data_IF_699067858747
#
_entry.id   IF_699067858747
#
_cell.length_a   1.000
_cell.length_b   1.000
_cell.length_c   1.000
_cell.angle_alpha   90.00
_cell.angle_beta   90.00
_cell.angle_gamma   90.00
#
_symmetry.space_group_name_H-M   'P 1'
#
loop_
_entity.id
_entity.type
_entity.pdbx_description
1 polymer ?
#
# COMPACT_ATOMS: atom_id res chain seq x y z
N UNK A 1 12.75 -40.07 -28.33
CA UNK A 1 13.09 -40.25 -26.68
C UNK A 1 12.17 -39.08 -26.55
N UNK A 2 10.79 -39.18 -26.02
CA UNK A 2 10.30 -37.98 -25.39
C UNK A 2 10.30 -38.39 -23.55
N UNK A 3 10.80 -37.44 -23.06
CA UNK A 3 11.02 -36.64 -21.54
C UNK A 3 9.60 -36.53 -20.93
N UNK A 4 8.56 -37.33 -20.30
CA UNK A 4 7.85 -36.61 -19.71
C UNK A 4 7.78 -35.93 -18.33
N UNK A 5 8.01 -34.76 -17.84
CA UNK A 5 7.68 -33.83 -16.66
C UNK A 5 7.15 -32.73 -16.81
N UNK A 6 6.01 -32.43 -16.87
CA UNK A 6 5.26 -31.30 -16.22
C UNK A 6 4.21 -32.08 -15.45
N UNK A 7 4.75 -32.37 -14.18
CA UNK A 7 3.64 -32.79 -13.24
C UNK A 7 2.37 -31.49 -13.28
N UNK A 8 1.09 -32.34 -13.54
CA UNK A 8 0.04 -31.65 -13.33
C UNK A 8 -0.31 -30.56 -11.55
N UNK A 9 -0.01 -29.39 -12.01
CA UNK A 9 -0.61 -28.86 -10.75
C UNK A 9 -1.70 -28.97 -10.25
N UNK A 10 -1.72 -29.78 -9.03
CA UNK A 10 -2.75 -30.48 -8.78
C UNK A 10 -3.48 -28.81 -8.05
N UNK A 11 -4.83 -28.77 -8.45
CA UNK A 11 -5.72 -27.91 -8.62
C UNK A 11 -6.20 -27.96 -7.05
N UNK A 12 -5.29 -27.61 -6.35
CA UNK A 12 -6.23 -27.46 -4.71
C UNK A 12 -7.16 -27.12 -4.42
N UNK A 13 -8.12 -28.05 -4.43
CA UNK A 13 -9.62 -27.63 -4.48
C UNK A 13 -9.68 -26.77 -3.64
N UNK A 14 -9.41 -25.57 -3.01
CA UNK A 14 -9.53 -24.55 -2.29
C UNK A 14 -11.48 -24.30 -2.47
N UNK A 15 -12.08 -25.37 -1.69
CA UNK A 15 -13.40 -24.57 -1.31
C UNK A 15 -13.15 -23.87 -0.38
N UNK A 16 -14.01 -22.68 -0.55
CA UNK A 16 -14.20 -21.49 0.77
C UNK A 16 -13.43 -20.26 0.28
N UNK A 17 -11.95 -19.96 -0.39
CA UNK A 17 -11.74 -18.64 -0.34
C UNK A 17 -12.75 -17.80 -0.81
N UNK A 18 -12.95 -16.35 -0.35
CA UNK A 18 -13.08 -15.43 -0.58
C UNK A 18 -12.93 -14.88 -1.73
N UNK A 19 -12.14 -14.83 -2.74
CA UNK A 19 -11.41 -14.55 -3.85
C UNK A 19 -12.18 -13.69 -4.70
N UNK A 20 -12.68 -12.91 -5.07
CA UNK A 20 -13.28 -12.23 -6.11
C UNK A 20 -12.64 -12.38 -7.45
N UNK A 21 -13.25 -13.13 -8.50
CA UNK A 21 -12.51 -13.18 -9.80
C UNK A 21 -12.91 -11.99 -10.24
N UNK A 22 -12.04 -11.49 -11.03
CA UNK A 22 -11.81 -10.23 -11.79
C UNK A 22 -11.48 -10.40 -13.33
N UNK A 23 -12.23 -9.39 -14.23
CA UNK A 23 -12.09 -9.19 -15.81
C UNK A 23 -10.99 -7.99 -15.31
N UNK A 24 -9.43 -8.43 -15.78
CA UNK A 24 -8.91 -7.27 -16.10
C UNK A 24 -8.77 -6.91 -17.77
N UNK A 25 -8.53 -5.93 -18.16
CA UNK A 25 -8.61 -5.39 -19.34
C UNK A 25 -7.43 -3.94 -19.61
N UNK A 26 -6.79 -4.07 -20.53
CA UNK A 26 -5.98 -2.41 -21.10
C UNK A 26 -6.81 -1.87 -21.55
N UNK A 27 -6.69 -0.52 -20.56
CA UNK A 27 -7.56 0.72 -21.46
C UNK A 27 -6.62 1.76 -22.41
N UNK A 28 -5.53 1.37 -22.09
CA UNK A 28 -4.44 1.95 -22.88
C UNK A 28 -3.42 1.84 -22.45
N UNK A 29 -1.84 2.19 -23.66
CA UNK A 29 -0.48 2.54 -23.28
C UNK A 29 -0.20 3.64 -23.97
N UNK A 30 0.24 4.33 -22.63
CA UNK A 30 0.69 5.78 -23.05
C UNK A 30 1.86 5.92 -22.83
N UNK A 31 2.68 6.42 -23.76
CA UNK A 31 4.20 6.11 -24.12
C UNK A 31 4.98 8.06 -23.24
N UNK A 32 5.27 8.04 -22.35
CA UNK A 32 5.84 9.40 -21.96
C UNK A 32 6.91 10.13 -22.30
N UNK A 33 6.89 10.69 -23.53
CA UNK A 33 8.14 11.56 -23.78
C UNK A 33 9.17 11.77 -23.64
N UNK A 34 8.87 12.60 -22.46
CA UNK A 34 10.72 13.00 -21.45
C UNK A 34 10.95 11.99 -20.67
N UNK A 35 10.11 11.16 -20.86
CA UNK A 35 11.16 9.77 -19.92
C UNK A 35 11.42 9.12 -20.79
N UNK A 36 11.01 8.52 -22.07
CA UNK A 36 10.72 7.58 -23.16
C UNK A 36 10.53 6.24 -22.59
N UNK A 37 9.68 6.36 -21.48
CA UNK A 37 8.83 5.09 -20.61
C UNK A 37 7.49 4.98 -21.27
N UNK A 38 6.43 3.93 -20.97
CA UNK A 38 5.62 3.63 -21.15
C UNK A 38 4.87 3.33 -19.62
N UNK A 39 3.49 3.81 -19.44
CA UNK A 39 2.90 3.32 -18.22
C UNK A 39 1.24 2.82 -18.95
N UNK A 40 1.18 1.67 -18.61
CA UNK A 40 0.04 0.81 -19.06
C UNK A 40 -1.42 0.91 -18.21
N UNK A 41 -2.10 1.20 -18.59
CA UNK A 41 -3.75 1.40 -17.83
C UNK A 41 -4.44 0.49 -17.95
N UNK A 42 -4.83 0.31 -16.53
CA UNK A 42 -6.09 -1.23 -16.95
C UNK A 42 -7.31 -0.89 -16.40
N UNK A 43 -8.05 -1.73 -16.89
CA UNK A 43 -9.48 -1.34 -16.14
C UNK A 43 -9.48 -3.02 -15.35
N UNK A 44 -10.26 -2.81 -14.15
CA UNK A 44 -11.05 -4.18 -13.32
C UNK A 44 -12.01 -4.52 -13.13
N UNK A 45 -12.98 -5.31 -13.51
CA UNK A 45 -14.69 -5.59 -13.04
C UNK A 45 -14.49 -6.71 -12.15
N UNK A 46 -15.51 -6.60 -11.18
CA UNK A 46 -15.12 -7.72 -10.23
C UNK A 46 -16.83 -8.71 -11.36
N UNK A 47 -16.43 -9.69 -11.11
CA UNK A 47 -17.03 -10.70 -11.91
C UNK A 47 -17.98 -11.85 -11.02
N UNK A 48 -17.61 -12.03 -9.97
CA UNK A 48 -18.29 -12.92 -8.87
C UNK A 48 -18.18 -12.02 -7.59
N UNK A 49 -18.89 -11.53 -6.75
CA UNK A 49 -18.79 -11.01 -5.34
C UNK A 49 -18.82 -12.34 -4.44
N UNK A 50 -17.51 -12.59 -4.08
CA UNK A 50 -17.09 -13.77 -3.06
C UNK A 50 -18.04 -13.70 -2.03
N UNK A 51 -18.54 -14.79 -1.39
CA UNK A 51 -19.26 -15.12 0.05
C UNK A 51 -17.81 -14.91 0.89
N UNK A 52 -18.67 -14.09 2.14
CA UNK A 52 -17.29 -13.91 2.65
C UNK A 52 -17.44 -15.49 4.13
N UNK A 53 -16.05 -15.47 4.28
CA UNK A 53 -15.83 -16.81 5.44
C UNK A 53 -16.60 -16.05 6.64
N UNK A 54 -16.68 -17.19 7.74
CA UNK A 54 -17.74 -17.10 8.70
C UNK A 54 -16.31 -16.78 10.39
N UNK A 55 -15.50 -17.86 9.47
CA UNK A 55 -14.16 -17.80 10.65
C UNK A 55 -13.03 -18.40 9.80
N UNK A 56 -11.86 -18.27 9.72
CA UNK A 56 -10.63 -18.93 9.05
C UNK A 56 -10.35 -19.32 10.10
N UNK A 57 -8.82 -20.31 9.70
CA UNK A 57 -7.52 -20.59 10.83
C UNK A 57 -6.53 -18.89 10.64
N UNK A 58 -6.58 -18.30 9.64
CA UNK A 58 -5.93 -16.93 9.86
C UNK A 58 -6.37 -16.35 11.17
N UNK A 59 -7.67 -16.23 11.22
CA UNK A 59 -8.24 -15.48 12.83
C UNK A 59 -8.04 -15.77 13.83
N UNK A 60 -8.19 -17.14 14.20
CA UNK A 60 -7.28 -18.04 15.48
C UNK A 60 -6.24 -17.95 15.32
N UNK A 61 -5.55 -17.66 14.54
CA UNK A 61 -4.00 -17.12 14.88
C UNK A 61 -3.69 -15.97 15.01
N UNK A 62 -4.53 -14.89 14.39
CA UNK A 62 -4.38 -13.18 14.50
C UNK A 62 -4.92 -13.30 16.10
N UNK A 63 -5.68 -13.46 16.66
CA UNK A 63 -6.39 -13.43 17.63
C UNK A 63 -5.41 -14.04 18.68
N UNK A 64 -4.61 -14.88 18.47
CA UNK A 64 -3.75 -15.12 19.44
C UNK A 64 -2.41 -14.34 19.70
N UNK A 65 -1.84 -14.03 18.32
CA UNK A 65 -0.97 -13.17 18.19
C UNK A 65 -1.04 -11.56 18.89
N UNK A 66 -2.79 -11.40 18.53
CA UNK A 66 -3.10 -10.43 19.13
C UNK A 66 -3.13 -10.22 20.53
N UNK A 67 -3.81 -11.18 21.80
CA UNK A 67 -3.60 -11.09 22.71
C UNK A 67 -1.91 -11.06 23.11
N UNK A 68 -1.14 -12.04 22.83
CA UNK A 68 0.39 -12.20 23.37
C UNK A 68 0.82 -10.66 23.05
N UNK A 69 0.81 -9.56 21.90
CA UNK A 69 1.28 -8.26 22.01
C UNK A 69 0.83 -7.49 22.80
N UNK A 70 -0.63 -7.83 22.92
CA UNK A 70 -1.01 -6.93 24.20
C UNK A 70 -0.58 -6.97 25.41
N UNK A 71 -0.20 -8.50 25.55
CA UNK A 71 0.23 -8.94 26.73
C UNK A 71 1.39 -8.31 26.93
N UNK A 72 2.44 -8.29 25.91
CA UNK A 72 4.10 -7.83 25.75
C UNK A 72 3.63 -6.25 25.92
N UNK A 73 3.05 -5.54 25.32
CA UNK A 73 2.90 -4.15 25.50
C UNK A 73 2.55 -3.48 26.84
N UNK A 74 1.49 -4.75 27.11
CA UNK A 74 0.97 -3.92 28.81
C UNK A 74 2.00 -4.17 29.91
N UNK A 75 2.90 -5.63 29.63
CA UNK A 75 4.12 -5.78 30.63
C UNK A 75 5.65 -5.62 30.27
N UNK A 76 5.78 -5.70 29.26
CA UNK A 76 7.15 -5.82 29.02
C UNK A 76 7.70 -4.16 28.36
N UNK A 77 9.07 -3.97 29.28
CA UNK A 77 9.69 -2.79 28.47
C UNK A 77 10.14 -2.65 27.59
N UNK A 78 9.49 -1.62 26.48
CA UNK A 78 9.97 -1.54 24.87
C UNK A 78 11.43 -1.84 24.59
N UNK A 79 12.28 -1.93 25.38
CA UNK A 79 13.55 -2.74 24.70
C UNK A 79 13.72 -3.65 24.79
N UNK A 80 13.05 -4.67 24.82
CA UNK A 80 12.50 -6.24 24.89
C UNK A 80 11.03 -6.25 23.20
N UNK A 81 10.86 -5.41 22.61
CA UNK A 81 10.03 -5.56 22.55
C UNK A 81 10.72 -5.65 20.69
N UNK A 82 11.39 -5.29 20.59
CA UNK A 82 12.19 -5.36 18.96
C UNK A 82 13.04 -7.12 19.25
N UNK A 83 13.48 -7.43 20.06
CA UNK A 83 13.63 -9.04 20.08
C UNK A 83 13.04 -9.67 20.21
N UNK A 84 11.76 -9.54 21.19
CA UNK A 84 10.26 -10.33 21.12
C UNK A 84 10.04 -10.53 19.34
N UNK A 85 9.90 -9.35 19.01
CA UNK A 85 9.87 -9.34 17.34
C UNK A 85 10.44 -10.82 15.93
N UNK A 86 11.58 -10.43 16.55
CA UNK A 86 12.59 -11.25 16.11
C UNK A 86 12.34 -12.22 16.27
N UNK A 87 12.50 -12.93 17.50
CA UNK A 87 12.01 -14.20 18.06
C UNK A 87 10.80 -15.18 17.12
N UNK A 88 9.26 -14.01 17.39
CA UNK A 88 8.29 -14.95 17.18
C UNK A 88 8.37 -15.39 15.76
N UNK A 89 9.13 -13.76 14.85
CA UNK A 89 9.51 -14.31 13.36
C UNK A 89 10.03 -15.37 12.87
N UNK A 90 10.95 -15.66 13.45
CA UNK A 90 12.03 -16.56 13.47
C UNK A 90 11.29 -18.22 14.00
N UNK A 91 10.38 -18.53 14.98
CA UNK A 91 9.85 -19.38 15.14
C UNK A 91 9.12 -19.86 13.99
N UNK A 92 8.75 -19.39 12.78
CA UNK A 92 7.77 -19.50 11.48
C UNK A 92 8.98 -19.55 10.32
N UNK A 93 10.14 -18.91 10.46
CA UNK A 93 10.69 -18.11 9.18
C UNK A 93 10.81 -20.04 8.65
N UNK A 94 11.03 -20.90 8.98
CA UNK A 94 11.26 -22.54 7.64
C UNK A 94 9.96 -22.17 6.97
N UNK A 95 8.68 -21.87 7.81
CA UNK A 95 7.61 -22.61 7.02
C UNK A 95 6.98 -21.15 6.11
N UNK A 96 7.55 -19.67 6.33
CA UNK A 96 7.64 -18.78 5.61
C UNK A 96 8.63 -18.94 4.70
N UNK A 97 9.67 -19.43 4.51
CA UNK A 97 10.86 -19.67 3.71
C UNK A 97 10.34 -20.64 2.62
N UNK A 98 9.62 -21.67 2.80
CA UNK A 98 8.64 -22.78 2.32
C UNK A 98 7.73 -22.54 1.17
N UNK A 99 6.87 -21.26 1.57
CA UNK A 99 5.50 -21.10 1.34
C UNK A 99 5.70 -19.79 0.03
N UNK A 100 6.84 -18.64 0.04
CA UNK A 100 7.12 -17.44 0.06
C UNK A 100 8.22 -16.88 -0.66
N UNK A 101 9.30 -17.46 -0.20
CA UNK A 101 10.29 -16.79 -0.29
C UNK A 101 10.55 -16.77 -1.76
N UNK A 102 10.76 -17.48 -2.28
CA UNK A 102 10.84 -17.98 -3.65
C UNK A 102 10.50 -16.48 -4.67
N UNK A 103 9.56 -16.27 -4.73
CA UNK A 103 8.65 -15.02 -4.98
C UNK A 103 9.11 -13.56 -4.65
N UNK A 104 9.25 -13.67 -3.03
CA UNK A 104 9.79 -12.74 -2.38
C UNK A 104 11.00 -12.11 -3.51
N UNK A 105 12.14 -13.31 -3.54
CA UNK A 105 13.08 -12.98 -3.96
C UNK A 105 13.52 -13.02 -5.20
N UNK A 106 12.29 -13.38 -6.21
CA UNK A 106 12.53 -13.11 -7.79
C UNK A 106 12.04 -11.30 -7.96
N UNK A 107 10.84 -10.88 -6.77
CA UNK A 107 10.59 -9.73 -7.23
C UNK A 107 11.86 -8.75 -6.26
N UNK A 108 12.38 -8.81 -5.09
CA UNK A 108 13.07 -7.72 -4.72
C UNK A 108 14.35 -7.91 -5.80
N UNK A 109 15.03 -8.97 -6.22
CA UNK A 109 16.26 -9.15 -7.16
C UNK A 109 15.61 -8.17 -8.85
N UNK A 110 14.67 -8.08 -9.22
CA UNK A 110 13.94 -7.53 -10.27
C UNK A 110 13.75 -6.00 -10.00
N UNK A 111 13.97 -5.82 -8.70
CA UNK A 111 13.99 -4.12 -8.55
C UNK A 111 15.12 -4.15 -8.18
N UNK A 112 15.54 -4.24 -7.07
CA UNK A 112 17.19 -3.93 -6.95
C UNK A 112 18.85 -4.66 -7.14
N UNK A 113 18.20 -5.77 -8.01
CA UNK A 113 19.44 -6.30 -8.95
C UNK A 113 20.04 -7.34 -7.97
N UNK A 114 20.27 -8.18 -8.62
CA UNK A 114 21.20 -9.30 -8.12
C UNK A 114 21.61 -9.61 -7.13
N UNK A 115 22.43 -8.50 -6.79
CA UNK A 115 23.06 -8.02 -5.51
C UNK A 115 22.70 -8.10 -4.01
N UNK A 116 21.57 -8.60 -4.49
CA UNK A 116 20.94 -7.89 -2.86
C UNK A 116 20.68 -9.14 -2.52
N UNK A 117 20.97 -9.25 -0.95
CA UNK A 117 20.71 -10.48 0.07
C UNK A 117 19.05 -10.77 0.59
N UNK A 118 18.80 -11.48 -0.36
CA UNK A 118 17.11 -10.87 -0.65
C UNK A 118 16.67 -12.07 0.86
N UNK A 119 17.76 -12.61 1.50
CA UNK A 119 17.42 -13.50 2.91
C UNK A 119 17.30 -13.09 4.11
N UNK A 120 17.95 -11.98 4.44
CA UNK A 120 17.89 -11.13 5.49
C UNK A 120 17.39 -10.09 5.21
N UNK A 121 16.33 -9.41 3.96
CA UNK A 121 15.31 -8.44 3.44
C UNK A 121 14.08 -9.31 3.94
N UNK A 122 13.83 -10.93 3.47
CA UNK A 122 12.73 -11.20 4.02
C UNK A 122 12.46 -11.64 5.06
N UNK A 123 13.92 -11.71 6.32
CA UNK A 123 13.67 -11.73 7.86
C UNK A 123 13.50 -10.59 8.29
N UNK A 124 13.99 -9.45 7.40
CA UNK A 124 13.56 -8.44 8.68
C UNK A 124 12.09 -7.89 7.84
N UNK A 125 11.57 -8.00 6.86
CA UNK A 125 10.07 -7.81 6.69
C UNK A 125 9.55 -8.41 7.02
N UNK A 126 9.89 -10.17 7.70
CA UNK A 126 8.81 -10.62 8.44
C UNK A 126 8.66 -10.38 10.18
N UNK A 127 9.81 -9.67 10.54
CA UNK A 127 10.06 -8.84 12.07
C UNK A 127 9.52 -7.66 11.80
N UNK A 128 9.40 -6.82 10.63
CA UNK A 128 8.48 -5.71 10.56
C UNK A 128 7.22 -5.72 10.26
N UNK A 129 6.92 -7.26 9.89
CA UNK A 129 5.18 -6.93 10.45
C UNK A 129 4.42 -7.08 11.72
N UNK A 130 5.59 -8.06 12.57
CA UNK A 130 5.24 -8.40 14.06
C UNK A 130 5.62 -7.00 14.74
N UNK A 131 6.57 -6.07 14.10
CA UNK A 131 6.66 -4.79 15.26
C UNK A 131 5.21 -4.12 15.04
N UNK A 132 4.83 -3.95 13.36
CA UNK A 132 3.26 -3.40 13.14
C UNK A 132 2.14 -3.92 14.15
N UNK A 133 1.96 -5.05 14.47
CA UNK A 133 1.08 -5.77 15.11
C UNK A 133 1.42 -5.56 16.95
N UNK A 134 2.40 -5.12 17.57
CA UNK A 134 2.92 -4.54 18.29
C UNK A 134 2.94 -3.16 18.89
N UNK A 135 3.07 -2.33 17.77
CA UNK A 135 2.58 -0.62 17.68
C UNK A 135 1.14 -0.65 18.00
N UNK A 136 0.35 -1.76 16.99
CA UNK A 136 -0.53 -1.68 17.19
C UNK A 136 -1.36 -1.53 18.81
N UNK A 137 -1.09 -2.76 19.15
CA UNK A 137 -1.14 -3.19 20.54
C UNK A 137 -0.93 -2.14 21.35
N UNK A 138 0.57 -1.38 21.46
CA UNK A 138 0.93 -0.40 22.37
C UNK A 138 -0.15 0.75 22.39
N UNK A 139 -0.49 1.34 21.15
CA UNK A 139 -1.75 2.33 21.17
C UNK A 139 -2.97 1.80 21.91
N UNK A 140 -3.56 0.34 21.86
CA UNK A 140 -4.59 0.21 22.66
C UNK A 140 -4.42 -0.22 24.19
N UNK A 141 -3.13 -0.64 24.75
CA UNK A 141 -3.26 -0.51 26.03
C UNK A 141 -3.06 0.57 26.43
N UNK A 142 -3.13 1.79 26.15
CA UNK A 142 -2.19 2.98 26.39
C UNK A 142 -1.52 3.31 27.25
N UNK A 143 -0.50 2.55 27.22
CA UNK A 143 0.90 2.77 27.91
C UNK A 143 1.93 3.61 26.94
N UNK A 144 2.27 4.55 27.48
CA UNK A 144 2.80 6.08 27.12
C UNK A 144 4.13 5.70 26.38
N UNK A 145 3.65 4.75 25.24
CA UNK A 145 4.79 4.79 24.35
C UNK A 145 4.87 5.82 22.88
N UNK A 146 5.82 6.98 23.46
CA UNK A 146 5.81 8.22 22.56
C UNK A 146 7.27 7.94 21.92
N UNK A 147 6.96 7.58 20.90
CA UNK A 147 8.61 7.24 19.97
C UNK A 147 8.60 8.74 19.43
N UNK A 148 10.20 9.30 19.29
CA UNK A 148 10.19 10.24 18.37
C UNK A 148 9.99 9.98 16.45
N UNK A 149 9.36 11.14 16.12
CA UNK A 149 8.44 11.07 14.73
C UNK A 149 9.60 12.46 14.48
N UNK A 150 9.77 12.14 13.51
CA UNK A 150 10.63 13.33 12.54
C UNK A 150 9.39 13.05 10.72
N UNK A 151 8.99 14.55 10.91
CA UNK A 151 8.09 14.84 9.66
C UNK A 151 8.87 15.99 8.66
N UNK A 152 8.94 15.54 7.90
CA UNK A 152 10.12 15.96 6.53
C UNK A 152 8.59 16.23 5.39
N UNK A 153 9.41 17.69 5.00
CA UNK A 153 8.78 18.09 4.05
C UNK A 153 6.82 18.62 4.20
N UNK A 154 6.93 18.82 5.23
CA UNK A 154 5.41 20.08 5.15
C UNK A 154 5.39 20.96 4.66
N UNK A 155 6.46 22.07 4.95
CA UNK A 155 6.47 23.09 4.20
C UNK A 155 6.22 23.20 2.58
N UNK A 156 6.47 22.02 2.02
CA UNK A 156 5.62 21.93 0.63
C UNK A 156 4.43 21.89 0.68
N UNK A 157 4.09 20.72 1.74
CA UNK A 157 2.95 20.43 1.63
C UNK A 157 1.63 21.84 1.80
N UNK A 158 2.07 22.34 3.33
CA UNK A 158 1.40 24.27 3.90
C UNK A 158 1.29 25.28 2.39
N UNK A 159 2.77 24.98 1.86
CA UNK A 159 2.63 25.77 0.42
C UNK A 159 1.27 25.67 -0.42
N UNK A 160 1.10 24.45 -1.04
CA UNK A 160 0.83 23.93 -1.53
C UNK A 160 -0.95 24.13 -1.11
N UNK A 161 -1.41 24.21 0.01
CA UNK A 161 -2.76 24.12 0.48
C UNK A 161 -2.76 25.48 0.53
N UNK A 162 -2.33 26.37 0.26
CA UNK A 162 -2.15 27.80 0.43
C UNK A 162 -2.97 28.31 -0.53
N UNK A 163 -2.76 27.78 -1.80
CA UNK A 163 -3.42 27.45 -3.11
C UNK A 163 -5.07 27.26 -2.82
N UNK A 164 -5.71 26.58 -1.92
CA UNK A 164 -6.72 26.33 -2.00
C UNK A 164 -7.34 25.45 -2.47
N UNK A 165 -6.80 24.14 -3.18
CA UNK A 165 -7.10 23.36 -4.02
C UNK A 165 -7.39 21.78 -3.23
N UNK A 166 -6.75 21.92 -2.07
CA UNK A 166 -6.80 20.99 -1.22
C UNK A 166 -5.20 20.04 -1.84
N UNK A 167 -4.57 18.56 -0.98
CA UNK A 167 -3.99 17.83 -1.33
C UNK A 167 -4.41 16.46 -1.30
N UNK A 168 -3.26 15.49 -2.20
CA UNK A 168 -3.19 14.00 -1.70
C UNK A 168 -1.94 13.50 -1.59
N UNK A 169 -1.68 12.80 -0.43
CA UNK A 169 -0.91 12.43 -0.50
C UNK A 169 -0.84 11.00 -0.52
N UNK A 170 0.13 10.05 -1.26
CA UNK A 170 -0.15 9.11 -1.79
C UNK A 170 1.01 8.45 -1.11
N UNK A 171 0.19 7.50 0.03
CA UNK A 171 1.07 6.70 0.89
C UNK A 171 1.60 5.34 0.50
N UNK A 172 3.07 4.96 0.60
CA UNK A 172 3.90 3.77 0.19
C UNK A 172 3.40 3.08 1.44
N UNK A 173 3.76 1.79 1.07
CA UNK A 173 3.58 0.65 2.10
C UNK A 173 4.46 -0.01 2.96
N UNK A 174 5.10 0.76 3.31
CA UNK A 174 6.09 0.42 4.31
C UNK A 174 5.30 0.00 5.84
N UNK A 175 6.01 -0.96 6.78
CA UNK A 175 5.73 -1.51 7.92
C UNK A 175 5.23 -0.63 8.85
N UNK A 176 5.46 0.76 8.70
CA UNK A 176 5.25 1.77 10.25
C UNK A 176 4.06 2.68 9.55
N UNK A 177 4.03 2.70 7.62
CA UNK A 177 2.97 3.78 7.31
C UNK A 177 1.59 3.81 7.68
N UNK A 178 1.28 2.82 8.19
CA UNK A 178 -0.90 2.44 8.71
C UNK A 178 -0.80 3.81 9.94
N UNK A 179 0.09 3.69 11.15
CA UNK A 179 -0.21 4.13 12.27
C UNK A 179 1.22 5.66 12.54
N UNK A 180 2.16 5.52 12.06
CA UNK A 180 2.89 6.20 12.23
C UNK A 180 2.86 7.17 11.60
N UNK A 181 2.70 7.54 10.09
CA UNK A 181 2.37 8.14 9.15
C UNK A 181 1.18 8.96 9.41
N UNK A 182 0.22 8.26 9.92
CA UNK A 182 -0.88 9.32 10.13
C UNK A 182 -0.59 10.28 11.72
N UNK A 183 -0.21 9.21 12.30
CA UNK A 183 0.66 10.17 13.35
C UNK A 183 1.33 11.20 13.66
N UNK A 184 2.08 11.23 12.65
CA UNK A 184 3.35 12.38 11.89
C UNK A 184 2.42 13.59 11.52
N UNK A 185 1.70 13.33 10.84
CA UNK A 185 0.86 14.19 10.03
C UNK A 185 -0.56 15.16 10.74
N UNK A 186 -0.86 14.28 12.02
CA UNK A 186 -1.47 14.85 13.10
C UNK A 186 -1.08 15.58 13.89
N UNK A 187 -0.06 15.02 14.57
CA UNK A 187 0.88 15.50 15.39
C UNK A 187 1.37 17.05 14.86
N UNK A 188 1.79 17.27 13.84
CA UNK A 188 1.91 18.62 12.83
C UNK A 188 1.10 19.14 12.33
N UNK A 189 -0.26 18.68 12.86
CA UNK A 189 -1.68 19.75 12.97
C UNK A 189 -1.91 19.83 11.15
N UNK A 190 -1.76 18.77 10.61
CA UNK A 190 -2.84 18.40 9.27
C UNK A 190 -3.89 16.95 9.78
N UNK A 191 -4.94 17.76 9.70
CA UNK A 191 -6.47 17.11 9.35
C UNK A 191 -6.26 16.31 8.00
N UNK A 192 -5.64 14.91 8.30
CA UNK A 192 -5.92 14.38 7.17
C UNK A 192 -7.45 13.46 6.59
N UNK A 193 -8.07 13.07 5.96
CA UNK A 193 -8.77 12.32 5.59
C UNK A 193 -8.83 11.04 4.64
N UNK A 194 -8.92 9.49 5.46
CA UNK A 194 -8.27 8.76 4.89
C UNK A 194 -9.13 7.64 3.60
N UNK A 195 -8.31 7.78 2.62
CA UNK A 195 -9.60 6.55 1.57
C UNK A 195 -9.08 5.25 1.99
N UNK A 196 -9.81 4.43 2.23
CA UNK A 196 -10.39 3.12 2.78
C UNK A 196 -11.54 2.01 2.18
N UNK A 197 -10.88 0.77 2.33
CA UNK A 197 -11.66 -0.58 1.94
C UNK A 197 -12.41 -0.95 2.99
N UNK A 198 -13.46 -1.29 2.78
CA UNK A 198 -14.75 -2.06 4.14
C UNK A 198 -13.79 -3.37 4.48
N UNK A 199 -12.29 -4.00 3.86
CA UNK A 199 -12.22 -4.85 4.45
C UNK A 199 -10.61 -4.55 5.16
N UNK A 200 -10.37 -3.43 5.37
CA UNK A 200 -9.16 -2.71 5.80
C UNK A 200 -9.03 -3.19 6.87
N UNK A 201 -7.54 -3.85 7.55
CA UNK A 201 -7.35 -4.45 8.54
C UNK A 201 -6.65 -5.61 8.72
N UNK A 202 -7.32 -6.62 9.17
CA UNK A 202 -6.01 -7.65 9.66
C UNK A 202 -6.57 -9.39 8.83
N UNK A 203 -7.56 -9.09 8.73
CA UNK A 203 -8.71 -9.87 8.02
C UNK A 203 -9.67 -9.91 7.26
N UNK A 204 -9.90 -10.57 6.27
CA UNK A 204 -11.30 -10.36 5.64
C UNK A 204 -12.00 -11.25 5.83
N UNK A 205 -12.24 -12.12 6.85
CA UNK A 205 -13.56 -12.99 7.57
C UNK A 205 -14.94 -12.16 8.02
N UNK A 206 -16.11 -12.47 8.11
CA UNK A 206 -16.88 -11.88 9.59
C UNK A 206 -16.36 -11.76 10.50
N UNK A 207 -15.86 -12.75 11.04
CA UNK A 207 -14.69 -12.68 12.34
C UNK A 207 -14.15 -11.02 12.66
N UNK A 208 -13.19 -10.99 11.35
CA UNK A 208 -12.24 -10.63 11.19
C UNK A 208 -12.53 -9.09 11.25
N UNK A 209 -13.59 -8.89 10.88
CA UNK A 209 -14.33 -7.42 10.05
C UNK A 209 -15.24 -7.27 11.65
N UNK A 210 -15.26 -7.82 12.16
CA UNK A 210 -16.28 -7.44 13.69
C UNK A 210 -15.32 -7.58 14.91
N UNK A 211 -14.64 -7.90 14.95
CA UNK A 211 -13.21 -8.34 16.18
C UNK A 211 -12.06 -8.20 15.72
N UNK A 212 -11.23 -8.13 15.14
CA UNK A 212 -9.89 -8.15 14.72
C UNK A 212 -9.69 -6.79 13.68
N UNK A 213 -10.23 -6.46 13.04
CA UNK A 213 -10.08 -5.14 12.20
C UNK A 213 -10.62 -3.83 13.24
N UNK A 214 -11.78 -3.18 13.74
CA UNK A 214 -12.19 -2.58 14.43
C UNK A 214 -11.12 -1.77 15.33
N UNK A 215 -10.50 -2.97 16.62
CA UNK A 215 -9.44 -2.00 17.08
C UNK A 215 -8.06 -0.74 16.34
N UNK A 216 -7.76 -2.25 14.95
CA UNK A 216 -7.03 -1.39 14.29
C UNK A 216 -7.35 -0.06 13.33
N UNK A 217 -8.95 0.00 13.12
CA UNK A 217 -9.29 1.00 12.60
C UNK A 217 -9.76 2.26 13.65
N UNK A 218 -9.75 1.97 14.79
CA UNK A 218 -9.75 2.76 15.97
C UNK A 218 -8.95 3.90 16.23
N UNK A 219 -7.40 2.84 16.57
CA UNK A 219 -6.36 3.42 16.50
C UNK A 219 -5.89 4.10 15.42
N UNK A 220 -5.99 3.97 14.01
CA UNK A 220 -6.04 4.74 13.08
C UNK A 220 -7.20 5.70 12.89
N UNK A 221 -8.03 5.77 13.34
CA UNK A 221 -8.79 7.08 13.29
C UNK A 221 -8.80 8.12 14.04
N UNK A 222 -7.77 7.94 15.51
CA UNK A 222 -7.15 9.01 16.17
C UNK A 222 -6.29 10.03 15.72
N UNK A 223 -6.11 9.54 14.55
CA UNK A 223 -4.81 10.49 14.02
C UNK A 223 -5.41 11.09 12.51
N UNK A 224 -6.67 10.83 12.02
CA UNK A 224 -7.51 11.24 10.84
C UNK A 224 -8.31 12.54 11.37
N UNK A 225 -8.78 13.08 10.54
CA UNK A 225 -10.21 13.83 10.79
C UNK A 225 -11.29 13.10 10.19
N UNK A 226 -11.04 12.05 9.37
CA UNK A 226 -12.54 10.92 9.12
C UNK A 226 -11.74 10.00 8.07
N UNK A 227 -12.55 8.88 7.99
CA UNK A 227 -12.19 7.82 6.75
C UNK A 227 -13.58 7.85 5.95
N UNK A 228 -13.08 7.87 4.78
CA UNK A 228 -13.93 7.92 3.73
C UNK A 228 -13.34 6.46 3.28
N UNK A 229 -15.05 5.26 3.38
CA UNK A 229 -14.84 3.92 3.22
C UNK A 229 -15.27 3.95 1.24
N UNK A 230 -14.56 3.08 0.85
CA UNK A 230 -14.79 2.59 -0.58
C UNK A 230 -15.46 1.08 -0.57
N UNK A 231 -16.75 1.23 -1.18
CA UNK A 231 -17.27 0.09 -1.72
C UNK A 231 -17.56 0.41 -3.08
N UNK A 232 -17.06 -0.71 -3.73
CA UNK A 232 -17.60 -0.47 -5.31
C UNK A 232 -18.71 -0.35 -6.08
N UNK A 233 -19.82 -0.66 -5.19
CA UNK A 233 -21.13 -0.68 -5.57
C UNK A 233 -21.46 1.16 -5.21
N UNK A 234 -20.65 1.40 -4.74
CA UNK A 234 -20.88 3.54 -4.47
C UNK A 234 -19.62 4.06 -5.00
N UNK A 235 -18.66 3.60 -5.78
CA UNK A 235 -17.69 4.21 -6.41
C UNK A 235 -18.19 5.85 -6.39
N UNK A 236 -18.63 5.94 -7.14
CA UNK A 236 -19.31 7.18 -7.11
C UNK A 236 -19.47 8.63 -6.23
N UNK A 237 -20.43 7.55 -5.21
CA UNK A 237 -20.34 9.18 -3.76
C UNK A 237 -19.04 9.51 -3.16
N UNK A 238 -18.23 7.98 -3.32
CA UNK A 238 -17.12 8.31 -2.58
C UNK A 238 -16.33 8.72 -3.52
N UNK A 239 -16.16 8.93 -5.17
CA UNK A 239 -15.57 10.17 -5.75
C UNK A 239 -16.04 11.81 -5.34
N UNK A 240 -17.11 11.78 -5.23
CA UNK A 240 -17.72 13.33 -5.39
C UNK A 240 -17.84 13.45 -3.67
N UNK A 241 -17.58 12.82 -2.68
CA UNK A 241 -16.89 13.11 -1.09
C UNK A 241 -15.65 13.57 -1.38
N UNK A 242 -14.91 12.95 -1.95
CA UNK A 242 -13.09 13.01 -1.74
C UNK A 242 -13.35 14.82 -2.66
N UNK A 243 -14.64 14.76 -3.81
CA UNK A 243 -13.86 16.32 -4.48
C UNK A 243 -14.77 17.28 -3.69
N UNK A 244 -15.52 17.07 -2.74
CA UNK A 244 -15.75 17.74 -1.83
C UNK A 244 -15.11 18.33 -0.66
N UNK A 245 -14.30 17.17 0.07
CA UNK A 245 -12.78 17.30 0.92
C UNK A 245 -11.72 18.08 0.04
N UNK A 246 -11.40 17.72 -0.90
CA UNK A 246 -10.35 18.71 -2.23
C UNK A 246 -10.89 20.15 -1.89
N UNK A 247 -12.12 20.31 -2.90
CA UNK A 247 -12.80 21.63 -2.81
C UNK A 247 -12.56 22.46 -1.58
N UNK A 248 -12.53 21.79 -0.39
CA UNK A 248 -12.60 22.19 0.89
C UNK A 248 -11.18 22.17 1.40
N UNK A 249 -10.48 22.39 0.57
CA UNK A 249 -8.59 22.49 0.78
C UNK A 249 -8.26 21.71 1.82
N UNK A 250 -8.86 20.20 1.66
CA UNK A 250 -8.65 19.27 2.77
C UNK A 250 -7.31 18.57 2.20
N UNK A 251 -6.76 17.44 3.11
CA UNK A 251 -5.83 16.60 2.70
C UNK A 251 -6.63 15.42 2.57
N UNK A 252 -6.23 14.38 1.40
CA UNK A 252 -6.38 13.34 1.13
C UNK A 252 -5.37 12.14 1.05
N UNK A 253 -5.50 11.21 1.97
CA UNK A 253 -4.39 10.31 2.25
C UNK A 253 -5.03 8.44 1.42
N UNK A 254 -4.18 8.46 0.39
CA UNK A 254 -4.22 7.56 -0.61
C UNK A 254 -3.18 6.50 -0.23
N UNK A 255 -3.26 5.33 -0.73
CA UNK A 255 -2.26 3.95 -1.16
C UNK A 255 -2.12 3.67 -1.87
N UNK A 256 -0.64 2.75 -2.17
CA UNK A 256 -0.55 2.26 -3.78
C UNK A 256 -1.56 1.08 -3.83
N UNK A 257 -2.08 0.97 -2.88
CA UNK A 257 -2.62 -0.65 -2.82
C UNK A 257 -3.88 -0.31 -3.94
N UNK A 258 -3.88 -1.32 -5.27
CA UNK A 258 -5.12 -0.89 -6.35
C UNK A 258 -5.89 -2.45 -6.40
N UNK A 259 -6.58 -3.05 -5.56
CA UNK A 259 -7.71 -3.62 -4.76
C UNK A 259 -8.84 -2.80 -4.24
N UNK A 260 -8.81 -1.50 -4.21
CA UNK A 260 -9.95 -0.75 -4.10
C UNK A 260 -10.33 -0.15 -5.28
N UNK A 261 -9.86 0.31 -6.11
CA UNK A 261 -10.36 1.04 -7.47
C UNK A 261 -10.53 -0.16 -8.67
N UNK A 262 -10.97 0.22 -9.50
CA UNK A 262 -11.13 0.32 -10.61
C UNK A 262 -10.47 0.28 -11.75
N UNK A 263 -9.86 0.81 -11.87
CA UNK A 263 -8.33 1.21 -12.36
C UNK A 263 -6.89 1.55 -11.56
N UNK A 264 -5.61 0.87 -12.36
CA UNK A 264 -4.64 0.84 -11.94
C UNK A 264 -3.74 0.99 -12.90
N UNK A 265 -2.39 1.56 -12.55
CA UNK A 265 -1.72 1.34 -13.54
C UNK A 265 -0.33 0.75 -13.60
N UNK A 266 0.21 0.38 -14.69
CA UNK A 266 1.58 -0.47 -14.45
C UNK A 266 3.03 0.51 -15.03
N UNK A 267 3.73 0.32 -14.21
CA UNK A 267 5.00 0.73 -14.63
C UNK A 267 6.36 0.29 -14.44
N UNK A 268 7.34 0.52 -15.05
CA UNK A 268 8.72 -0.45 -14.67
C UNK A 268 9.49 0.58 -13.16
N UNK A 269 9.87 -0.89 -12.92
CA UNK A 269 10.46 -0.36 -11.39
C UNK A 269 11.51 -1.31 -11.14
N UNK A 270 12.98 -0.14 -10.67
CA UNK A 270 14.22 -0.58 -10.72
C UNK A 270 14.73 -1.75 -11.79
N UNK A 271 15.30 -2.82 -11.96
CA UNK A 271 15.93 -3.17 -12.93
C UNK A 271 15.35 -3.39 -13.99
N UNK A 272 14.34 -4.72 -13.58
CA UNK A 272 13.73 -5.13 -14.42
C UNK A 272 11.76 -5.75 -13.99
N UNK A 273 11.74 -4.90 -12.79
CA UNK A 273 10.81 -5.07 -12.10
C UNK A 273 9.41 -4.26 -12.83
N UNK A 274 8.43 -4.73 -11.89
CA UNK A 274 7.33 -3.95 -12.32
C UNK A 274 6.27 -3.63 -10.95
N UNK A 275 5.67 -2.10 -10.81
CA UNK A 275 4.75 -1.67 -10.00
C UNK A 275 3.46 -1.40 -10.57
N UNK A 276 2.19 -1.81 -9.73
CA UNK A 276 1.37 -1.69 -9.70
C UNK A 276 0.55 -0.47 -8.88
N UNK A 277 -0.29 0.54 -9.73
CA UNK A 277 -0.05 1.83 -8.75
C UNK A 277 -2.13 2.19 -9.15
N UNK A 278 -2.60 2.23 -8.01
CA UNK A 278 -4.25 3.08 -7.80
C UNK A 278 -4.27 4.27 -8.94
N UNK A 279 -4.93 4.45 -9.89
CA UNK A 279 -4.66 5.61 -10.84
C UNK A 279 -5.37 6.69 -9.92
N UNK A 280 -6.39 6.80 -9.55
CA UNK A 280 -7.27 7.69 -8.62
C UNK A 280 -6.55 8.64 -8.41
N UNK A 281 -5.32 8.50 -7.49
CA UNK A 281 -4.60 9.86 -6.76
C UNK A 281 -3.87 10.45 -7.83
N UNK A 282 -3.77 10.32 -9.28
CA UNK A 282 -3.29 10.85 -10.36
C UNK A 282 -4.28 11.15 -11.41
N UNK A 283 -5.62 10.85 -11.14
CA UNK A 283 -6.89 10.66 -11.85
C UNK A 283 -7.28 12.64 -11.17
N UNK A 284 -7.26 12.25 -10.07
CA UNK A 284 -7.65 13.10 -9.25
C UNK A 284 -7.38 14.35 -9.60
N UNK A 285 -5.66 14.84 -9.05
CA UNK A 285 -4.56 15.36 -9.38
C UNK A 285 -4.63 16.01 -11.32
N UNK A 286 -4.79 15.20 -11.97
CA UNK A 286 -4.88 16.00 -13.21
C UNK A 286 -6.24 16.23 -13.46
N UNK A 287 -7.31 16.09 -13.27
CA UNK A 287 -8.74 16.61 -13.69
C UNK A 287 -8.70 18.24 -12.58
N UNK A 288 -8.43 17.56 -11.09
CA UNK A 288 -8.68 19.06 -10.36
C UNK A 288 -7.81 19.86 -9.69
N UNK A 289 -6.42 19.58 -10.51
CA UNK A 289 -5.26 20.37 -10.52
C UNK A 289 -5.10 20.78 -9.08
N UNK A 290 -5.50 19.66 -8.48
CA UNK A 290 -5.10 19.50 -6.65
C UNK A 290 -3.48 18.78 -6.65
N UNK A 291 -2.85 19.04 -5.54
CA UNK A 291 -1.85 18.89 -5.59
C UNK A 291 -1.12 17.31 -5.08
N UNK A 292 -0.27 16.98 -5.78
CA UNK A 292 -0.04 15.66 -5.41
C UNK A 292 1.02 15.37 -4.80
N UNK A 293 1.64 14.59 -3.24
CA UNK A 293 2.52 14.13 -2.83
C UNK A 293 2.79 12.43 -2.93
N UNK A 294 4.06 12.16 -2.53
CA UNK A 294 4.23 10.99 -2.35
C UNK A 294 4.61 11.02 -0.73
N UNK A 295 4.39 9.78 -0.12
CA UNK A 295 4.86 9.84 1.72
C UNK A 295 5.25 8.13 1.92
N UNK A 296 6.26 8.37 2.21
CA UNK A 296 7.02 7.14 3.00
C UNK A 296 7.44 7.39 4.73
N UNK A 297 7.18 6.42 5.15
CA UNK A 297 6.84 6.18 6.82
C UNK A 297 7.80 5.16 7.07
N UNK A 298 9.64 5.09 7.32
CA UNK A 298 10.50 4.24 7.97
C UNK A 298 10.43 3.96 9.62
N UNK A 299 11.07 3.30 10.19
CA UNK A 299 11.50 2.62 11.50
C UNK A 299 12.87 3.05 11.35
N UNK A 300 13.50 3.91 11.89
CA UNK A 300 15.04 4.39 12.01
C UNK A 300 15.93 3.64 13.34
N UNK A 301 15.48 3.57 14.03
CA UNK A 301 15.03 2.98 15.73
C UNK A 301 13.97 2.36 15.86
N UNK A 302 14.07 0.68 16.13
CA UNK A 302 13.15 -0.29 16.22
C UNK A 302 12.52 0.60 17.79
N UNK A 303 11.26 1.06 17.47
CA UNK A 303 9.83 1.04 18.56
C UNK A 303 10.57 2.44 19.17
N UNK A 304 11.57 3.17 18.76
CA UNK A 304 12.68 4.38 19.03
C UNK A 304 12.29 5.51 18.50
N UNK A 305 12.33 5.72 17.22
CA UNK A 305 12.55 6.59 16.52
C UNK A 305 11.82 6.23 14.76
N UNK A 306 10.80 7.52 14.28
CA UNK A 306 10.53 6.85 12.97
C UNK A 306 10.86 8.24 12.39
N UNK A 307 10.72 8.41 10.72
CA UNK A 307 10.75 9.41 9.58
C UNK A 307 9.98 9.23 8.73
N UNK A 308 8.93 10.43 8.71
CA UNK A 308 7.98 10.23 7.73
C UNK A 308 8.44 11.74 6.53
N UNK A 309 8.44 10.70 5.65
CA UNK A 309 8.83 11.97 4.07
C UNK A 309 7.78 12.14 3.65
N UNK A 310 7.21 13.50 3.40
CA UNK A 310 6.43 13.79 2.46
C UNK A 310 7.39 14.71 1.10
N UNK A 311 7.29 13.99 0.08
CA UNK A 311 8.44 14.48 -1.02
C UNK A 311 8.01 16.05 -1.79
N UNK A 312 8.77 16.80 -2.63
CA UNK A 312 8.63 17.97 -3.32
C UNK A 312 7.20 17.23 -3.88
N UNK A 313 6.36 18.32 -4.35
CA UNK A 313 5.04 18.44 -5.00
C UNK A 313 5.24 17.42 -6.62
N UNK A 314 4.78 16.74 -6.39
CA UNK A 314 4.66 15.71 -8.19
C UNK A 314 4.09 16.48 -9.24
N UNK A 315 4.75 17.53 -9.92
CA UNK A 315 4.29 17.94 -11.09
C UNK A 315 4.80 17.96 -12.48
N UNK A 316 4.21 17.12 -13.23
CA UNK A 316 4.35 17.01 -14.18
C UNK A 316 4.90 17.76 -15.52
N UNK A 317 6.22 18.16 -16.31
CA UNK A 317 6.41 18.97 -17.46
C UNK A 317 4.93 19.42 -18.15
N UNK A 318 4.12 18.21 -18.56
CA UNK A 318 3.13 18.62 -19.38
C UNK A 318 1.99 19.20 -18.04
N UNK A 319 1.93 19.80 -17.30
CA UNK A 319 1.08 20.39 -16.12
C UNK A 319 1.64 21.87 -16.49
N UNK A 320 2.76 22.81 -16.39
CA UNK A 320 3.62 23.30 -17.10
C UNK A 320 3.15 24.31 -18.18
N UNK A 321 2.84 23.21 -19.16
CA UNK A 321 2.29 24.13 -20.63
C UNK A 321 1.16 24.34 -20.78
N UNK A 322 0.15 25.21 -20.28
CA UNK A 322 -0.72 26.24 -21.29
C UNK A 322 -2.04 25.19 -20.92
N UNK A 323 -3.01 26.20 -21.17
CA UNK A 323 -4.47 25.21 -21.66
C UNK A 323 -4.59 24.33 -22.76
N UNK A 324 -5.54 23.20 -22.16
CA UNK A 324 -5.66 21.83 -23.67
C UNK A 324 -6.29 22.83 -24.38
N UNK A 325 -6.72 22.43 -25.63
CA UNK A 325 -7.04 22.69 -26.93
C UNK A 325 -8.41 21.80 -26.81
N UNK A 326 -10.00 21.82 -27.34
CA UNK A 326 -10.46 20.76 -27.48
C UNK A 326 -10.58 19.99 -28.62
N UNK A 327 -10.96 18.55 -27.90
CA UNK A 327 -10.48 17.72 -28.74
C UNK A 327 -10.09 16.33 -28.41
N UNK A 328 -8.92 16.48 -27.74
CA UNK A 328 -7.89 15.77 -27.15
C UNK A 328 -7.49 15.87 -25.56
N UNK A 329 -8.69 15.83 -25.12
CA UNK A 329 -9.26 15.86 -23.22
C UNK A 329 -8.77 14.96 -22.63
N UNK A 330 -9.17 13.56 -23.18
CA UNK A 330 -9.05 12.48 -22.45
C UNK A 330 -7.69 11.64 -22.47
N UNK A 331 -7.01 11.99 -23.56
CA UNK A 331 -5.86 11.20 -24.26
C UNK A 331 -5.02 12.62 -23.33
N UNK A 332 -4.97 13.37 -23.41
CA UNK A 332 -4.17 14.77 -22.45
C UNK A 332 -3.94 14.33 -21.08
N UNK A 333 -5.46 13.87 -20.37
CA UNK A 333 -5.29 13.67 -19.60
C UNK A 333 -5.07 11.86 -18.98
N UNK A 334 -4.91 11.28 -19.58
CA UNK A 334 -4.22 10.10 -19.65
C UNK A 334 -2.67 10.39 -19.47
N UNK A 335 -2.16 11.36 -20.65
CA UNK A 335 -0.62 11.82 -20.66
C UNK A 335 -0.60 11.79 -19.28
N UNK A 336 -1.21 13.05 -18.95
CA UNK A 336 -0.67 13.79 -17.78
C UNK A 336 -0.42 12.98 -16.71
N UNK A 337 -1.75 11.78 -16.64
CA UNK A 337 -2.27 10.73 -15.42
C UNK A 337 -0.50 10.17 -15.54
N UNK A 338 -0.06 9.33 -16.45
CA UNK A 338 1.21 8.68 -17.09
C UNK A 338 2.64 9.54 -16.43
N UNK A 339 2.60 10.79 -16.32
CA UNK A 339 3.53 11.24 -15.42
C UNK A 339 3.15 11.34 -14.45
N UNK A 340 2.35 11.38 -13.33
CA UNK A 340 2.34 11.54 -12.00
C UNK A 340 2.50 9.79 -11.41
N UNK A 341 2.02 8.97 -12.46
CA UNK A 341 2.32 7.47 -11.91
C UNK A 341 4.18 7.67 -12.12
N UNK A 342 5.21 7.64 -13.29
CA UNK A 342 6.46 7.81 -13.31
C UNK A 342 6.51 8.68 -12.34
N UNK A 343 6.75 9.72 -12.12
CA UNK A 343 7.24 10.47 -10.99
C UNK A 343 6.65 10.20 -9.17
N UNK A 344 5.59 9.90 -8.97
CA UNK A 344 5.42 8.49 -7.82
C UNK A 344 6.37 7.49 -7.62
N UNK A 345 6.31 6.45 -8.98
CA UNK A 345 7.22 5.34 -8.92
C UNK A 345 8.60 5.34 -8.62
N UNK A 346 9.35 6.60 -9.10
CA UNK A 346 10.63 7.27 -8.92
C UNK A 346 11.00 7.06 -7.12
N UNK A 347 9.88 7.89 -7.01
CA UNK A 347 9.61 8.77 -5.01
C UNK A 347 9.74 6.91 -4.23
N UNK A 348 9.10 6.11 -4.96
CA UNK A 348 8.77 4.92 -4.06
C UNK A 348 9.98 4.11 -4.36
N UNK A 349 10.63 4.00 -5.86
CA UNK A 349 11.96 3.05 -5.82
C UNK A 349 13.19 3.93 -4.92
N UNK A 350 13.06 5.19 -5.05
CA UNK A 350 14.19 5.54 -4.24
C UNK A 350 13.65 5.48 -2.27
N UNK A 351 12.38 5.53 -1.99
CA UNK A 351 12.46 5.27 -0.61
C UNK A 351 12.70 3.38 -0.41
N UNK A 352 12.23 2.69 -1.43
CA UNK A 352 12.84 1.02 -1.52
C UNK A 352 14.32 1.16 -1.45
N UNK A 353 14.72 1.21 -2.15
CA UNK A 353 16.67 1.38 -2.12
C UNK A 353 16.82 1.91 -0.80
N UNK A 354 15.99 2.93 -0.43
CA UNK A 354 17.09 3.12 0.98
C UNK A 354 16.53 2.38 2.33
N UNK A 355 15.77 2.10 2.07
CA UNK A 355 14.78 1.01 3.18
C UNK A 355 13.81 -0.56 2.55
N UNK A 356 15.08 -0.87 1.85
CA UNK A 356 14.53 -2.38 1.00
C UNK A 356 13.70 -3.38 1.89
N UNK A 357 13.99 -3.23 3.55
CA UNK A 357 13.74 -4.72 4.59
C UNK A 357 12.67 -4.40 5.32
N UNK A 358 12.07 -2.90 4.59
CA UNK A 358 10.97 -2.04 5.69
C UNK A 358 9.64 -2.54 4.59
N UNK A 359 9.93 -2.83 3.50
CA UNK A 359 8.90 -3.00 2.66
C UNK A 359 7.83 -4.15 2.84
N UNK A 360 6.30 -3.63 3.07
CA UNK A 360 5.71 -4.81 3.33
C UNK A 360 5.44 -5.70 2.50
N UNK A 361 5.22 -5.56 0.71
CA UNK A 361 4.88 -6.00 -0.19
C UNK A 361 5.77 -6.10 -1.26
N UNK A 362 6.20 -7.20 -1.99
CA UNK A 362 6.78 -7.13 -3.44
C UNK A 362 5.94 -7.63 -4.26
N UNK A 363 4.78 -6.95 -4.28
CA UNK A 363 3.69 -7.35 -5.48
C UNK A 363 4.01 -6.67 -6.90
N UNK A 364 3.86 -7.39 -8.16
CA UNK A 364 3.91 -6.51 -9.07
C UNK A 364 5.20 -6.56 -9.97
N UNK A 365 6.06 -7.92 -9.57
CA UNK A 365 6.95 -7.48 -9.80
C UNK A 365 7.41 -8.11 -11.42
N UNK A 366 6.47 -8.96 -11.99
CA UNK A 366 6.01 -9.68 -13.58
C UNK A 366 5.11 -8.71 -14.02
N UNK A 367 5.01 -8.37 -15.53
CA UNK A 367 4.12 -7.75 -16.25
C UNK A 367 2.66 -8.31 -16.11
N UNK A 368 1.40 -7.96 -15.98
CA UNK A 368 0.27 -8.20 -15.74
C UNK A 368 0.23 -9.35 -17.14
N UNK A 369 0.70 -9.22 -18.17
CA UNK A 369 0.53 -9.88 -19.73
C UNK A 369 1.57 -11.10 -19.57
N UNK A 370 2.57 -11.51 -18.59
CA UNK A 370 3.06 -12.14 -18.60
C UNK A 370 2.59 -13.59 -17.78
N UNK A 371 1.45 -13.28 -17.03
CA UNK A 371 0.77 -13.96 -16.09
C UNK A 371 0.04 -14.77 -16.78
N UNK A 372 -0.26 -16.51 -16.74
CA UNK A 372 -1.51 -16.90 -17.31
C UNK A 372 -2.44 -16.93 -16.69
N UNK A 373 -2.63 -16.28 -15.36
CA UNK A 373 -4.00 -16.53 -14.65
C UNK A 373 -4.43 -14.94 -13.74
N UNK A 374 -4.98 -14.25 -14.56
CA UNK A 374 -5.79 -12.95 -13.86
C UNK A 374 -6.46 -12.87 -12.26
N UNK A 375 -6.16 -14.30 -12.01
CA UNK A 375 -6.62 -14.54 -10.30
C UNK A 375 -5.30 -14.46 -9.97
N UNK A 376 -4.25 -13.98 -10.27
CA UNK A 376 -3.25 -13.87 -9.54
C UNK A 376 -2.60 -12.64 -8.88
N UNK A 377 -3.37 -11.67 -9.18
CA UNK A 377 -3.61 -10.15 -8.16
C UNK A 377 -3.96 -10.48 -7.38
N UNK A 378 -4.97 -11.70 -6.75
CA UNK A 378 -6.24 -11.42 -5.82
C UNK A 378 -4.70 -12.22 -4.58
N UNK A 379 -4.08 -12.97 -4.99
CA UNK A 379 -2.53 -13.84 -3.79
C UNK A 379 -2.26 -12.40 -3.46
N UNK A 380 -2.11 -11.25 -3.01
CA UNK A 380 -1.40 -10.27 -2.38
C UNK A 380 -0.56 -11.13 -1.32
N UNK A 381 0.56 -11.40 -1.56
CA UNK A 381 1.34 -11.66 -0.02
C UNK A 381 1.60 -10.66 0.88
N UNK A 382 0.92 -9.71 0.62
CA UNK A 382 0.53 -8.84 1.97
C UNK A 382 -0.28 -9.71 3.24
N UNK A 383 -1.23 -10.20 2.84
CA UNK A 383 -1.21 -11.67 3.43
C UNK A 383 -0.65 -13.42 3.79
N UNK A 384 0.70 -12.35 4.05
CA UNK A 384 1.63 -12.63 4.24
C UNK A 384 1.39 -13.02 6.04
N UNK A 385 0.17 -13.57 6.40
CA UNK A 385 -0.62 -13.71 7.56
C UNK A 385 -0.02 -15.16 8.09
#
# INVERSE_FOLDING_TARGET
>A
MRLPWFGQSRRANRKGSSAASFHTEIIADVLVPESAESVRFFSRKLVKPGKLRRFSNKDFRESLLFCFYLGVAATLPVRWWAPICGWVSGLRLKRHIRKGFSRYALATRAVLGNGVDAQRLFRAMLAGLHRRRLQLAAHLVGKRWSPAIRLEGLDGLQEALKRGRGAIIWCDQFASQTIIGKRALHEAGVEAHQVSVRFHGISDSMFGLRFLNPPMVAVENRFLKSRVVFDRSDAYQVTLRMQKILKGNGVVLMTNNIHAGSTFAEASLGESGWTHLASAPANFAARGGTALFAMSTFETIPFGEYRAVISPELVPAAAKSGRPKPGGMEAKNMAVQAHYILLKRDRFLEAVRLHPDQMMSWSGHERLTDRPDDTALDNDPGTIS
#
